data_IF_767882195824
#
_entry.id   IF_767882195824
#
_cell.length_a   1.000
_cell.length_b   1.000
_cell.length_c   1.000
_cell.angle_alpha   90.00
_cell.angle_beta   90.00
_cell.angle_gamma   90.00
#
_symmetry.space_group_name_H-M   'P 1'
#
loop_
_entity.id
_entity.type
_entity.pdbx_description
1 polymer ?
#
# COMPACT_ATOMS: atom_id res chain seq x y z
N UNK A 1 22.65 -42.56 -2.30
CA UNK A 1 22.40 -41.73 -1.79
C UNK A 1 23.72 -40.39 -1.83
N UNK A 2 23.65 -39.16 -2.24
CA UNK A 2 24.24 -38.89 -2.86
C UNK A 2 24.68 -37.73 -1.89
N UNK A 3 24.17 -37.54 -0.41
CA UNK A 3 24.90 -36.87 0.68
C UNK A 3 24.44 -35.57 0.39
N UNK A 4 25.12 -34.72 1.32
CA UNK A 4 24.62 -32.91 0.98
C UNK A 4 25.14 -32.32 -0.36
N UNK A 5 26.38 -32.56 -0.64
CA UNK A 5 26.59 -31.90 -1.80
C UNK A 5 25.54 -32.39 -2.97
N UNK A 6 24.97 -33.59 -3.33
CA UNK A 6 24.03 -34.24 -4.20
C UNK A 6 22.76 -32.74 -4.18
N UNK A 7 22.08 -33.21 -2.89
CA UNK A 7 21.10 -32.06 -2.60
C UNK A 7 21.34 -30.74 -2.68
N UNK A 8 22.45 -30.29 -2.11
CA UNK A 8 22.68 -28.93 -3.20
C UNK A 8 22.67 -28.99 -4.49
N UNK A 9 23.38 -29.70 -5.29
CA UNK A 9 22.80 -29.47 -6.80
C UNK A 9 21.54 -29.54 -7.05
N UNK A 10 20.51 -30.82 -6.41
CA UNK A 10 19.98 -30.93 -7.25
C UNK A 10 18.62 -29.57 -6.34
N UNK A 11 18.84 -28.77 -5.21
CA UNK A 11 18.24 -27.43 -5.01
C UNK A 11 18.26 -26.74 -5.91
N UNK A 12 19.64 -26.33 -6.39
CA UNK A 12 19.97 -25.25 -7.39
C UNK A 12 19.37 -25.55 -8.71
N UNK A 13 18.88 -26.62 -9.24
CA UNK A 13 18.34 -27.19 -10.60
C UNK A 13 17.21 -27.07 -10.47
N UNK A 14 16.19 -27.10 -9.34
CA UNK A 14 15.03 -26.92 -8.80
C UNK A 14 14.97 -25.11 -8.82
N UNK A 15 15.71 -24.84 -8.28
CA UNK A 15 15.66 -23.16 -8.25
C UNK A 15 15.81 -22.41 -9.57
N UNK A 16 16.56 -22.84 -10.11
CA UNK A 16 16.80 -22.67 -11.28
C UNK A 16 15.75 -22.98 -12.52
N UNK A 17 14.81 -23.95 -12.40
CA UNK A 17 14.19 -24.33 -13.10
C UNK A 17 12.82 -23.36 -13.03
N UNK A 18 12.58 -23.58 -11.58
CA UNK A 18 11.29 -22.66 -11.21
C UNK A 18 11.56 -20.95 -11.17
N UNK A 19 12.83 -20.08 -10.93
CA UNK A 19 12.74 -19.35 -11.36
C UNK A 19 12.60 -18.56 -12.94
N UNK A 20 12.32 -19.29 -13.79
CA UNK A 20 11.96 -19.61 -15.23
C UNK A 20 10.96 -19.41 -15.79
N UNK A 21 9.60 -20.13 -14.69
CA UNK A 21 8.32 -20.60 -14.56
C UNK A 21 8.03 -19.02 -14.12
N UNK A 22 7.45 -17.80 -14.61
CA UNK A 22 6.44 -17.23 -14.16
C UNK A 22 5.10 -16.89 -14.79
N UNK A 23 4.38 -16.27 -13.35
CA UNK A 23 4.73 -15.97 -11.46
C UNK A 23 4.42 -16.98 -10.99
N UNK A 24 5.30 -17.49 -10.41
CA UNK A 24 5.36 -18.53 -9.01
C UNK A 24 5.38 -18.07 -7.72
N UNK A 25 4.92 -18.80 -6.55
CA UNK A 25 5.19 -18.41 -5.37
C UNK A 25 6.17 -19.94 -5.13
N UNK A 26 7.31 -19.11 -4.51
CA UNK A 26 8.71 -20.14 -4.27
C UNK A 26 8.67 -20.33 -3.08
N UNK A 27 8.43 -21.82 -2.50
CA UNK A 27 8.73 -22.03 -0.80
C UNK A 27 10.61 -22.67 -1.13
N UNK A 28 10.95 -21.57 -0.07
CA UNK A 28 12.50 -22.09 -0.06
C UNK A 28 12.54 -22.24 1.22
N UNK A 29 13.83 -23.51 1.11
CA UNK A 29 14.68 -24.46 2.23
C UNK A 29 15.40 -23.25 2.95
N UNK A 30 15.38 -23.13 4.25
CA UNK A 30 15.81 -22.42 5.01
C UNK A 30 17.98 -21.86 4.94
N UNK A 31 18.09 -22.99 4.33
CA UNK A 31 19.68 -22.96 3.81
C UNK A 31 20.22 -23.28 2.44
N UNK A 32 18.97 -22.67 1.19
CA UNK A 32 18.70 -22.78 -0.20
C UNK A 32 19.52 -21.60 -0.60
N UNK A 33 19.53 -20.38 0.46
CA UNK A 33 19.97 -19.12 -0.06
C UNK A 33 21.06 -18.92 0.57
N UNK A 34 21.41 -19.62 1.11
CA UNK A 34 22.93 -19.62 2.02
C UNK A 34 24.36 -19.75 0.44
N UNK A 35 23.81 -19.79 -0.69
CA UNK A 35 24.82 -19.90 -1.34
C UNK A 35 24.69 -18.91 -2.50
N UNK A 36 25.46 -17.80 -2.35
CA UNK A 36 25.15 -16.25 -3.42
C UNK A 36 24.92 -16.33 -4.69
N UNK A 37 25.19 -17.51 -5.40
CA UNK A 37 25.04 -17.94 -6.80
C UNK A 37 23.03 -17.93 -6.92
N UNK A 38 22.46 -19.27 -5.89
CA UNK A 38 21.60 -18.97 -5.62
C UNK A 38 20.63 -17.94 -5.29
N UNK A 39 21.00 -17.39 -3.94
CA UNK A 39 20.58 -15.76 -4.03
C UNK A 39 20.68 -15.16 -5.44
N UNK A 40 21.54 -14.55 -5.66
CA UNK A 40 21.62 -13.87 -6.36
C UNK A 40 20.27 -14.03 -7.62
N UNK A 41 20.49 -15.34 -8.22
CA UNK A 41 19.30 -15.45 -9.24
C UNK A 41 17.90 -15.56 -8.78
N UNK A 42 17.79 -15.99 -7.50
CA UNK A 42 16.22 -15.58 -6.69
C UNK A 42 16.10 -14.04 -6.61
N UNK A 43 17.02 -13.27 -6.13
CA UNK A 43 17.09 -11.79 -5.91
C UNK A 43 16.79 -11.06 -7.44
N UNK A 44 17.11 -11.58 -8.81
CA UNK A 44 16.62 -11.25 -9.97
C UNK A 44 15.44 -11.70 -10.39
N UNK A 45 14.69 -12.75 -9.68
CA UNK A 45 14.01 -13.64 -10.37
C UNK A 45 12.64 -12.72 -9.70
N UNK A 46 12.76 -12.59 -8.38
CA UNK A 46 12.06 -11.92 -7.68
C UNK A 46 12.03 -10.95 -6.41
N UNK A 47 10.80 -11.25 -5.40
CA UNK A 47 10.78 -10.23 -4.42
C UNK A 47 10.94 -11.81 -2.99
N UNK A 48 12.23 -12.07 -2.14
CA UNK A 48 12.59 -12.08 -1.49
C UNK A 48 11.76 -11.69 -0.30
N UNK A 49 11.11 -13.02 0.96
CA UNK A 49 10.57 -12.54 1.96
C UNK A 49 11.36 -13.94 2.93
N UNK A 50 11.83 -13.41 3.87
CA UNK A 50 12.34 -14.51 5.18
C UNK A 50 11.20 -14.15 6.16
N UNK A 51 10.64 -15.29 6.07
CA UNK A 51 9.76 -16.00 7.04
C UNK A 51 10.80 -15.93 9.05
N UNK A 52 10.60 -14.93 9.80
CA UNK A 52 10.86 -15.18 10.76
C UNK A 52 10.65 -15.44 11.76
N UNK A 53 10.30 -16.66 12.79
CA UNK A 53 10.53 -17.28 13.95
C UNK A 53 11.32 -17.40 15.34
N UNK A 54 10.94 -17.41 16.21
CA UNK A 54 11.22 -17.23 17.39
C UNK A 54 11.80 -19.05 17.50
N UNK A 55 12.87 -19.19 18.23
CA UNK A 55 13.19 -20.46 18.75
C UNK A 55 11.91 -21.67 19.32
N UNK A 56 11.15 -20.48 20.16
CA UNK A 56 9.95 -21.62 20.65
C UNK A 56 8.83 -21.93 19.46
N UNK A 57 8.71 -21.09 18.77
CA UNK A 57 7.92 -21.30 17.99
C UNK A 57 8.44 -23.00 16.72
N UNK A 58 9.98 -22.62 16.49
CA UNK A 58 10.31 -23.39 15.03
C UNK A 58 10.38 -24.94 16.43
N UNK A 59 10.51 -24.84 17.64
CA UNK A 59 10.36 -26.10 18.36
C UNK A 59 9.37 -26.92 18.06
N UNK A 60 8.25 -25.97 18.62
CA UNK A 60 6.69 -26.48 18.48
C UNK A 60 6.30 -27.05 16.85
N UNK A 61 6.60 -26.29 16.32
CA UNK A 61 6.28 -26.92 14.81
C UNK A 61 7.17 -27.82 14.17
N UNK A 62 8.33 -28.05 14.57
CA UNK A 62 9.02 -29.27 14.69
C UNK A 62 9.07 -30.78 15.30
N UNK A 63 8.48 -30.74 16.45
CA UNK A 63 7.80 -31.39 17.48
C UNK A 63 6.64 -31.90 16.78
N UNK A 64 5.74 -31.01 15.67
CA UNK A 64 4.47 -31.13 15.07
C UNK A 64 4.66 -32.49 14.11
N UNK A 65 6.18 -32.83 13.62
CA UNK A 65 6.40 -33.10 12.35
C UNK A 65 7.97 -34.06 12.68
N UNK A 66 7.60 -35.33 12.95
CA UNK A 66 8.89 -36.13 13.43
C UNK A 66 9.33 -36.40 12.28
N UNK A 67 10.43 -36.60 12.26
CA UNK A 67 11.17 -37.20 10.86
C UNK A 67 11.86 -36.41 9.72
N UNK A 68 10.71 -35.18 9.71
CA UNK A 68 10.73 -34.44 8.42
C UNK A 68 12.16 -33.72 8.37
N UNK A 69 13.33 -33.77 9.20
CA UNK A 69 14.27 -32.58 9.20
C UNK A 69 15.41 -33.50 9.64
N UNK A 70 16.54 -34.08 8.38
CA UNK A 70 17.95 -35.28 8.70
C UNK A 70 18.39 -33.91 9.41
N UNK A 71 18.56 -32.35 9.26
CA UNK A 71 19.42 -32.47 10.28
C UNK A 71 19.30 -31.82 11.77
N UNK A 72 18.46 -32.45 12.17
CA UNK A 72 18.13 -32.23 13.60
C UNK A 72 18.17 -34.13 14.49
N UNK A 73 18.64 -34.69 13.53
CA UNK A 73 18.50 -36.26 13.98
C UNK A 73 19.21 -36.44 15.24
N UNK A 74 19.17 -36.66 16.60
CA UNK A 74 19.59 -37.54 17.88
C UNK A 74 21.59 -37.06 17.74
N UNK A 75 21.88 -35.90 18.48
CA UNK A 75 22.52 -35.77 19.27
C UNK A 75 22.57 -35.39 20.76
N UNK A 76 23.84 -35.68 21.52
CA UNK A 76 23.41 -35.02 22.89
C UNK A 76 22.84 -34.18 23.43
N UNK A 77 22.49 -32.98 22.61
CA UNK A 77 21.71 -31.69 22.86
C UNK A 77 20.31 -32.21 22.36
N UNK A 78 19.71 -30.79 23.06
CA UNK A 78 18.25 -30.69 23.08
C UNK A 78 18.02 -30.37 21.79
N UNK A 79 16.66 -30.82 21.01
CA UNK A 79 16.16 -30.44 20.36
C UNK A 79 16.06 -28.92 19.72
N UNK A 80 15.43 -28.16 20.91
CA UNK A 80 16.39 -26.51 20.80
C UNK A 80 17.53 -26.05 21.11
N UNK A 81 18.47 -26.57 21.95
CA UNK A 81 19.56 -26.14 21.92
C UNK A 81 20.45 -26.25 20.06
N UNK A 82 19.73 -26.78 19.34
CA UNK A 82 20.26 -27.68 18.09
C UNK A 82 19.93 -26.32 17.15
N UNK A 83 18.65 -26.04 17.52
CA UNK A 83 18.15 -25.23 17.23
C UNK A 83 18.33 -23.57 17.09
N UNK A 84 18.26 -23.31 17.96
CA UNK A 84 19.03 -21.97 18.96
C UNK A 84 20.68 -21.91 17.94
N UNK A 85 21.76 -22.94 18.12
CA UNK A 85 22.69 -23.04 17.76
C UNK A 85 22.89 -22.49 16.06
N UNK A 86 21.90 -23.31 15.32
CA UNK A 86 22.05 -23.24 13.98
C UNK A 86 21.36 -21.52 13.59
N UNK A 87 20.29 -21.49 14.35
CA UNK A 87 19.82 -19.92 13.79
C UNK A 87 20.56 -19.20 14.64
N UNK A 88 21.70 -18.89 15.40
CA UNK A 88 22.90 -18.27 16.03
C UNK A 88 23.71 -17.68 14.84
N UNK A 89 24.22 -19.22 14.04
CA UNK A 89 24.76 -19.41 13.10
C UNK A 89 24.38 -18.74 11.51
N UNK A 90 23.04 -18.78 11.37
CA UNK A 90 22.50 -18.23 10.10
C UNK A 90 22.05 -16.35 10.37
N UNK A 91 21.59 -16.52 11.71
CA UNK A 91 21.37 -15.13 12.15
C UNK A 91 21.57 -13.69 10.75
N UNK A 92 22.95 -13.77 10.86
CA UNK A 92 23.44 -12.12 9.85
C UNK A 92 23.07 -12.69 8.18
N UNK A 93 22.67 -13.98 7.95
CA UNK A 93 21.77 -14.48 6.48
C UNK A 93 20.71 -14.08 6.49
N UNK A 94 19.88 -14.22 7.50
CA UNK A 94 18.56 -13.80 7.67
C UNK A 94 18.38 -12.50 7.87
N UNK A 95 18.90 -11.98 8.28
CA UNK A 95 18.73 -10.23 8.67
C UNK A 95 18.98 -9.91 7.23
N UNK A 96 19.90 -10.23 6.92
CA UNK A 96 20.27 -9.10 5.35
C UNK A 96 19.34 -9.16 4.29
N UNK A 97 18.42 -10.00 4.53
CA UNK A 97 16.63 -9.29 3.55
C UNK A 97 16.06 -8.48 4.02
N UNK A 98 15.74 -7.58 3.52
CA UNK A 98 15.24 -6.51 3.65
C UNK A 98 13.57 -6.69 3.61
N UNK A 99 13.02 -7.48 3.40
CA UNK A 99 11.57 -8.26 3.29
C UNK A 99 11.67 -9.23 4.58
N UNK A 100 11.29 -8.85 5.78
CA UNK A 100 10.80 -9.60 7.01
C UNK A 100 9.35 -9.90 7.38
N UNK A 101 9.00 -11.04 7.62
CA UNK A 101 7.65 -11.50 8.50
C UNK A 101 7.66 -11.97 9.36
N UNK A 102 8.02 -11.48 10.55
CA UNK A 102 7.60 -12.65 11.92
C UNK A 102 6.66 -13.49 12.10
N UNK A 103 6.62 -14.55 12.17
CA UNK A 103 5.95 -15.33 12.01
C UNK A 103 5.69 -16.42 13.87
N UNK A 104 4.72 -16.23 14.22
CA UNK A 104 3.95 -16.74 15.37
C UNK A 104 3.10 -18.20 15.03
N UNK A 105 2.27 -18.82 16.04
CA UNK A 105 1.43 -19.76 16.14
C UNK A 105 -0.36 -19.02 15.91
N UNK A 106 0.05 -18.17 14.99
CA UNK A 106 -1.60 -17.60 15.08
C UNK A 106 -1.85 -18.07 13.86
N UNK A 107 -3.36 -18.37 13.39
CA UNK A 107 -3.76 -18.34 11.99
C UNK A 107 -3.61 -17.98 10.69
N UNK A 108 -3.39 -18.91 9.64
CA UNK A 108 -3.16 -18.53 8.43
C UNK A 108 -2.85 -16.92 8.10
N UNK A 109 -4.28 -16.31 7.87
CA UNK A 109 -4.72 -15.30 7.71
C UNK A 109 -4.55 -13.85 8.66
N UNK A 110 -3.30 -13.94 9.95
CA UNK A 110 -2.53 -13.01 10.18
C UNK A 110 -1.41 -13.10 9.58
N UNK A 111 -0.83 -14.08 9.02
CA UNK A 111 0.38 -14.14 8.46
C UNK A 111 0.23 -13.21 6.76
N UNK A 112 -1.01 -13.89 6.30
CA UNK A 112 -1.25 -13.28 5.24
C UNK A 112 -1.21 -11.96 5.14
N UNK A 113 -1.89 -11.09 5.84
CA UNK A 113 -2.34 -9.81 6.42
C UNK A 113 -0.85 -9.02 6.11
N UNK A 114 -0.08 -9.68 7.51
CA UNK A 114 1.60 -9.32 7.84
C UNK A 114 2.31 -9.04 6.27
N UNK A 115 2.39 -10.18 5.58
CA UNK A 115 2.82 -10.40 4.56
C UNK A 115 2.45 -9.22 3.17
N UNK A 116 1.20 -9.05 3.30
CA UNK A 116 0.55 -8.11 2.50
C UNK A 116 1.16 -6.17 2.82
N UNK A 117 1.24 -5.85 3.86
CA UNK A 117 1.60 -5.24 4.61
C UNK A 117 3.28 -5.24 4.23
N UNK A 118 3.90 -5.89 4.14
CA UNK A 118 5.53 -6.17 3.98
C UNK A 118 5.84 -6.24 2.74
N UNK A 119 4.98 -6.53 1.50
CA UNK A 119 5.05 -6.49 0.26
C UNK A 119 4.22 -5.24 -0.16
N UNK A 120 3.85 -4.35 0.63
CA UNK A 120 2.91 -3.05 0.09
C UNK A 120 1.81 -3.25 -1.36
N UNK A 121 1.35 -4.69 -0.93
CA UNK A 121 0.53 -5.18 -2.37
C UNK A 121 -0.74 -5.82 -1.91
N UNK A 122 -1.71 -4.77 -2.20
CA UNK A 122 -3.26 -5.20 -2.13
C UNK A 122 -4.29 -5.30 -3.30
N UNK A 123 -5.51 -6.18 -3.20
CA UNK A 123 -6.54 -6.05 -4.05
C UNK A 123 -7.61 -5.72 -3.81
N UNK A 124 -7.96 -4.48 -3.77
CA UNK A 124 -9.19 -4.24 -3.35
C UNK A 124 -10.69 -4.99 -4.69
N UNK A 125 -11.44 -5.48 -3.97
CA UNK A 125 -12.70 -6.03 -4.70
C UNK A 125 -14.20 -5.17 -3.59
N UNK A 126 -15.22 -5.96 -4.52
CA UNK A 126 -16.82 -5.91 -4.29
C UNK A 126 -17.32 -4.53 -5.04
N UNK A 127 -16.57 -3.86 -5.64
CA UNK A 127 -17.00 -2.59 -6.37
C UNK A 127 -16.65 -2.40 -7.44
N UNK A 128 -17.45 -3.75 -8.33
CA UNK A 128 -17.14 -3.87 -9.80
C UNK A 128 -15.91 -4.42 -9.88
N UNK A 129 -14.94 -4.25 -11.13
CA UNK A 129 -13.61 -5.03 -11.36
C UNK A 129 -12.79 -4.52 -10.10
N UNK A 130 -11.75 -5.68 -9.72
CA UNK A 130 -11.07 -5.20 -9.05
C UNK A 130 -9.95 -4.67 -8.65
N UNK A 131 -9.76 -3.69 -7.75
CA UNK A 131 -7.81 -2.55 -8.14
C UNK A 131 -7.51 -2.79 -7.79
N UNK A 132 -5.88 -3.10 -7.78
CA UNK A 132 -4.98 -2.51 -7.11
C UNK A 132 -4.18 -1.74 -6.12
N UNK A 133 -3.60 -1.49 -5.28
CA UNK A 133 -2.71 -0.70 -4.24
C UNK A 133 -1.66 -1.12 -4.16
N UNK A 134 -0.01 -0.30 -4.18
CA UNK A 134 0.92 -0.90 -4.41
C UNK A 134 1.13 0.29 -3.54
N UNK A 135 2.08 0.36 -2.57
CA UNK A 135 3.14 0.96 -1.47
C UNK A 135 4.39 0.52 -1.32
N UNK A 136 5.67 1.78 -1.18
CA UNK A 136 6.83 1.36 -1.13
C UNK A 136 7.21 2.69 -1.23
N UNK A 137 8.72 3.06 -0.57
CA UNK A 137 9.04 3.82 -0.62
C UNK A 137 9.62 4.51 -2.11
N UNK A 138 9.71 5.98 -2.71
CA UNK A 138 10.47 6.25 -3.85
C UNK A 138 9.52 4.94 -5.29
N UNK A 139 8.48 4.55 -4.96
CA UNK A 139 7.97 3.97 -5.62
C UNK A 139 6.91 4.89 -6.96
N UNK A 140 7.02 6.37 -6.62
CA UNK A 140 6.65 7.31 -7.71
C UNK A 140 7.26 7.17 -8.69
N UNK A 141 8.49 7.17 -8.86
CA UNK A 141 8.86 7.00 -10.33
C UNK A 141 8.74 6.00 -11.16
N UNK A 142 7.99 4.83 -10.45
CA UNK A 142 7.67 3.38 -11.54
C UNK A 142 6.15 3.58 -11.59
N UNK A 143 5.68 4.97 -11.57
CA UNK A 143 4.03 4.62 -11.32
C UNK A 143 3.47 4.82 -12.82
N UNK A 144 4.30 4.80 -14.16
CA UNK A 144 4.31 4.51 -15.56
C UNK A 144 4.45 3.13 -15.72
N UNK A 145 4.68 2.22 -15.35
CA UNK A 145 4.96 0.81 -15.26
C UNK A 145 3.87 0.33 -14.69
N UNK A 146 3.69 0.68 -13.33
CA UNK A 146 3.12 -0.10 -12.26
C UNK A 146 1.03 0.37 -12.94
N UNK A 147 1.17 1.10 -13.97
CA UNK A 147 0.25 1.46 -14.79
C UNK A 147 0.13 0.51 -15.76
N UNK A 148 1.12 0.54 -16.47
CA UNK A 148 1.27 -0.60 -17.63
C UNK A 148 0.79 -1.84 -17.22
N UNK A 149 0.94 -2.71 -16.40
CA UNK A 149 0.87 -3.90 -15.75
C UNK A 149 -0.71 -3.97 -16.10
N UNK A 150 -1.31 -3.16 -15.88
CA UNK A 150 -2.65 -2.94 -15.86
C UNK A 150 -3.56 -2.36 -17.03
N UNK A 151 -2.98 -1.54 -17.89
CA UNK A 151 -3.73 -0.56 -18.89
C UNK A 151 -2.84 -0.79 -19.77
N UNK A 152 -3.10 -0.90 -21.03
CA UNK A 152 -2.43 -0.42 -22.47
C UNK A 152 -2.17 1.08 -22.23
N UNK A 153 -1.02 1.83 -22.92
CA UNK A 153 -0.45 2.99 -23.04
C UNK A 153 -1.50 3.89 -23.67
N UNK A 154 -1.78 5.09 -23.59
CA UNK A 154 -2.70 5.81 -24.13
C UNK A 154 -2.32 7.49 -23.40
N UNK A 155 -3.50 8.41 -23.68
CA UNK A 155 -2.97 9.60 -23.58
C UNK A 155 -3.79 9.36 -21.71
N UNK A 156 -3.20 10.50 -21.13
CA UNK A 156 -3.27 10.61 -19.45
C UNK A 156 -3.42 11.87 -19.04
N UNK A 157 -4.17 12.23 -18.50
CA UNK A 157 -4.28 13.85 -18.08
C UNK A 157 -4.06 13.49 -16.44
N UNK A 158 -2.65 13.88 -16.12
CA UNK A 158 -2.28 14.39 -14.28
C UNK A 158 -3.17 15.74 -13.93
N UNK A 159 -3.72 15.14 -12.81
CA UNK A 159 -4.63 16.66 -11.96
C UNK A 159 -3.94 16.26 -10.31
N UNK A 160 -3.21 17.30 -10.36
CA UNK A 160 -2.59 18.08 -9.20
C UNK A 160 -3.04 19.30 -8.59
N UNK A 161 -2.27 19.53 -7.68
CA UNK A 161 -2.76 21.03 -7.52
C UNK A 161 -1.32 21.52 -6.97
N UNK A 162 -1.74 22.79 -6.66
CA UNK A 162 -0.66 23.76 -6.86
C UNK A 162 0.57 23.64 -5.99
N UNK A 163 0.93 22.99 -5.13
CA UNK A 163 1.69 22.71 -4.02
C UNK A 163 2.27 21.33 -3.94
N UNK A 164 1.34 20.19 -5.14
CA UNK A 164 1.92 18.73 -5.38
C UNK A 164 2.67 18.85 -6.48
N UNK A 165 2.09 19.69 -7.44
CA UNK A 165 2.19 19.50 -9.28
C UNK A 165 4.28 19.87 -9.38
N UNK A 166 4.71 20.85 -8.71
CA UNK A 166 5.75 21.68 -8.69
C UNK A 166 7.18 20.24 -7.85
N UNK A 167 6.60 19.41 -7.33
CA UNK A 167 7.09 18.70 -6.26
C UNK A 167 7.16 17.54 -6.95
N UNK A 168 6.19 16.89 -7.78
CA UNK A 168 6.04 15.61 -7.75
C UNK A 168 5.45 15.11 -9.53
N UNK A 169 5.26 16.25 -9.97
CA UNK A 169 4.20 16.38 -11.50
C UNK A 169 5.41 15.88 -12.18
N UNK A 170 6.73 16.65 -12.10
CA UNK A 170 7.71 16.01 -13.03
C UNK A 170 8.12 14.69 -13.23
N UNK A 171 8.14 14.19 -12.04
CA UNK A 171 8.65 12.38 -11.50
C UNK A 171 7.61 11.96 -12.46
N UNK A 172 6.49 12.62 -11.90
CA UNK A 172 5.14 11.33 -12.62
C UNK A 172 4.71 11.55 -14.22
N UNK A 173 5.10 12.50 -14.39
CA UNK A 173 5.04 12.71 -16.34
C UNK A 173 6.42 11.97 -17.33
N UNK A 174 7.48 12.04 -16.35
CA UNK A 174 8.57 11.17 -16.90
C UNK A 174 8.49 9.55 -16.62
N UNK A 175 7.76 9.31 -15.60
CA UNK A 175 7.56 7.81 -15.29
C UNK A 175 6.21 7.59 -16.06
N UNK A 176 5.70 8.16 -16.30
CA UNK A 176 4.40 7.52 -17.39
C UNK A 176 4.79 7.42 -19.10
N UNK A 177 5.73 8.65 -19.60
CA UNK A 177 6.43 9.07 -20.81
C UNK A 177 7.31 7.20 -20.76
N UNK A 178 8.05 7.10 -19.77
CA UNK A 178 8.89 5.96 -19.87
C UNK A 178 8.03 4.77 -20.39
N UNK A 179 6.94 4.20 -19.64
CA UNK A 179 5.70 3.51 -20.06
C UNK A 179 5.20 3.86 -21.23
N UNK A 180 5.16 4.65 -22.38
CA UNK A 180 4.69 4.81 -23.22
C UNK A 180 3.17 5.13 -23.88
N UNK A 181 3.01 5.81 -22.16
CA UNK A 181 1.69 7.19 -21.97
C UNK A 181 2.07 8.46 -22.15
N UNK A 182 0.80 9.06 -22.91
CA UNK A 182 0.89 10.27 -23.63
C UNK A 182 0.50 11.33 -22.64
N UNK A 183 1.15 11.41 -21.44
CA UNK A 183 1.08 12.50 -20.10
C UNK A 183 0.49 14.20 -20.48
N UNK A 184 -0.60 14.81 -19.84
CA UNK A 184 -0.63 16.01 -19.71
C UNK A 184 -0.61 16.31 -18.03
N UNK A 185 -0.29 17.80 -17.61
CA UNK A 185 -0.55 17.84 -16.54
C UNK A 185 -1.64 18.92 -16.27
N UNK A 186 -2.64 18.82 -15.44
CA UNK A 186 -3.31 20.09 -15.07
C UNK A 186 -3.39 20.47 -13.17
N UNK A 187 -3.38 21.48 -13.00
CA UNK A 187 -2.78 21.92 -11.73
C UNK A 187 -4.36 22.80 -10.88
N UNK A 188 -4.31 22.67 -10.30
CA UNK A 188 -5.90 23.13 -9.50
C UNK A 188 -5.26 23.52 -8.04
N UNK A 189 -6.22 24.69 -7.75
CA UNK A 189 -5.61 25.55 -6.48
C UNK A 189 -5.52 24.76 -5.75
N UNK A 190 -4.62 24.94 -4.60
CA UNK A 190 -4.61 24.14 -3.09
C UNK A 190 -5.32 24.44 -2.18
N UNK A 191 -5.85 23.13 -1.64
CA UNK A 191 -6.68 23.56 -0.38
C UNK A 191 -8.23 22.92 -0.12
N UNK A 192 -9.17 23.00 0.81
CA UNK A 192 -10.24 22.58 0.93
C UNK A 192 -11.21 23.22 0.22
N UNK A 193 -10.82 24.74 0.21
CA UNK A 193 -11.65 25.58 -0.27
C UNK A 193 -11.83 25.85 -1.81
N UNK A 194 -11.28 24.87 -2.42
CA UNK A 194 -10.81 24.85 -3.83
C UNK A 194 -11.66 23.30 -4.32
N UNK A 195 -12.63 22.78 -2.90
CA UNK A 195 -13.02 21.19 -3.35
C UNK A 195 -14.65 21.65 -3.79
N UNK A 196 -14.68 22.68 -5.25
CA UNK A 196 -15.65 22.54 -5.65
C UNK A 196 -16.03 22.15 -6.81
N UNK A 197 -17.31 22.00 -7.56
CA UNK A 197 -18.13 21.88 -8.97
C UNK A 197 -17.12 22.54 -9.98
N UNK A 198 -16.86 23.93 -9.54
CA UNK A 198 -16.11 24.85 -10.36
C UNK A 198 -14.69 24.05 -10.69
N UNK A 199 -13.94 23.32 -9.70
CA UNK A 199 -12.81 22.92 -9.78
C UNK A 199 -12.86 21.74 -11.00
N UNK A 200 -13.98 20.66 -10.74
CA UNK A 200 -14.51 20.24 -11.19
C UNK A 200 -15.01 19.83 -12.61
N UNK A 201 -15.21 20.95 -13.34
CA UNK A 201 -15.29 21.82 -14.48
C UNK A 201 -14.06 21.80 -15.03
N UNK A 202 -13.27 22.61 -14.51
CA UNK A 202 -11.60 22.78 -15.03
C UNK A 202 -11.08 21.82 -15.19
N UNK A 203 -11.22 20.70 -14.60
CA UNK A 203 -10.41 19.24 -14.80
C UNK A 203 -11.27 18.92 -16.08
N UNK A 204 -12.54 18.66 -16.44
CA UNK A 204 -13.66 18.61 -17.81
C UNK A 204 -12.80 19.16 -18.92
N UNK A 205 -12.88 20.16 -18.44
CA UNK A 205 -11.70 21.46 -19.18
C UNK A 205 -10.43 21.13 -19.86
N UNK A 206 -9.64 20.57 -19.02
CA UNK A 206 -8.12 19.95 -19.14
C UNK A 206 -8.42 19.03 -19.78
N UNK A 207 -9.25 17.81 -19.52
CA UNK A 207 -9.78 16.64 -20.16
C UNK A 207 -9.77 16.90 -21.55
N UNK A 208 -10.71 17.65 -21.89
CA UNK A 208 -11.15 17.78 -23.30
C UNK A 208 -9.72 18.72 -23.85
N UNK A 209 -9.08 19.36 -23.27
CA UNK A 209 -7.69 19.49 -24.09
C UNK A 209 -6.54 19.09 -24.61
N UNK A 210 -6.30 18.05 -23.48
CA UNK A 210 -5.71 16.60 -23.25
C UNK A 210 -5.81 15.67 -24.43
N UNK A 211 -7.43 15.53 -25.11
CA UNK A 211 -8.51 14.95 -25.92
C UNK A 211 -8.41 13.08 -25.15
N UNK A 212 -8.47 13.18 -23.64
CA UNK A 212 -9.24 12.10 -23.13
C UNK A 212 -10.68 11.49 -23.71
N UNK A 213 -10.28 10.74 -24.46
CA UNK A 213 -10.96 9.50 -24.97
C UNK A 213 -11.93 8.74 -23.72
N UNK A 214 -12.56 7.88 -24.28
CA UNK A 214 -13.33 6.47 -23.24
C UNK A 214 -12.50 5.51 -23.13
N UNK A 215 -11.07 5.68 -23.88
CA UNK A 215 -9.87 4.74 -23.34
C UNK A 215 -8.75 5.55 -22.71
N UNK A 216 -8.73 6.48 -22.51
CA UNK A 216 -8.13 7.62 -21.53
C UNK A 216 -7.91 7.28 -20.11
N UNK A 217 -7.15 7.66 -19.30
CA UNK A 217 -6.97 7.72 -18.22
C UNK A 217 -7.06 9.30 -17.40
N UNK A 218 -7.73 9.59 -16.10
CA UNK A 218 -6.86 10.68 -15.42
C UNK A 218 -6.04 9.81 -14.04
N UNK A 219 -5.34 10.74 -13.76
CA UNK A 219 -4.27 10.11 -12.87
C UNK A 219 -4.37 11.61 -11.75
N UNK A 220 -5.01 11.23 -10.58
CA UNK A 220 -4.59 12.32 -9.09
C UNK A 220 -3.36 12.21 -8.65
N UNK A 221 -2.52 13.09 -8.47
CA UNK A 221 -1.76 13.53 -7.91
C UNK A 221 -1.44 14.38 -6.61
N UNK A 222 -1.59 13.85 -5.49
CA UNK A 222 -2.21 15.00 -4.24
C UNK A 222 -2.60 14.53 -3.46
N UNK A 223 -3.60 15.20 -2.48
CA UNK A 223 -4.07 14.74 -1.61
C UNK A 223 -5.73 14.52 -1.06
N UNK A 224 -6.61 14.38 -0.38
CA UNK A 224 -7.75 14.56 -0.69
C UNK A 224 -8.24 14.75 -1.33
N UNK A 225 -8.08 16.23 -1.29
CA UNK A 225 -9.12 17.24 -2.02
C UNK A 225 -8.99 16.73 -3.64
N UNK A 226 -7.71 16.57 -4.49
CA UNK A 226 -7.29 16.13 -5.50
C UNK A 226 -8.13 14.93 -5.50
N UNK A 227 -7.66 13.93 -5.15
CA UNK A 227 -8.56 12.85 -5.09
C UNK A 227 -9.88 12.71 -5.33
N UNK A 228 -10.77 13.56 -4.67
CA UNK A 228 -11.91 13.51 -4.62
C UNK A 228 -12.45 14.39 -6.26
N UNK A 229 -12.17 15.55 -6.61
CA UNK A 229 -12.17 15.78 -7.52
C UNK A 229 -11.69 15.56 -9.17
N UNK A 230 -10.43 14.81 -8.60
CA UNK A 230 -10.16 14.05 -9.97
C UNK A 230 -11.24 12.84 -10.33
N UNK A 231 -11.28 11.91 -9.63
CA UNK A 231 -12.14 11.08 -9.53
C UNK A 231 -13.57 11.23 -9.77
N UNK A 232 -14.03 12.39 -9.35
CA UNK A 232 -15.77 12.94 -9.67
C UNK A 232 -15.44 13.47 -10.95
N UNK A 233 -14.64 13.98 -11.48
CA UNK A 233 -14.61 13.99 -12.61
C UNK A 233 -14.49 12.45 -13.41
N UNK A 234 -13.55 12.02 -13.35
CA UNK A 234 -13.12 10.59 -13.92
C UNK A 234 -14.70 10.03 -13.98
N UNK A 235 -15.45 10.01 -12.88
CA UNK A 235 -16.88 9.52 -13.00
C UNK A 235 -17.87 10.07 -14.03
N UNK A 236 -17.73 11.56 -14.36
CA UNK A 236 -18.54 12.10 -15.02
C UNK A 236 -18.30 12.00 -15.87
N UNK A 237 -16.63 12.34 -16.72
CA UNK A 237 -16.35 12.85 -17.88
C UNK A 237 -16.41 11.01 -18.97
N UNK A 238 -17.54 11.90 -19.91
CA UNK A 238 -17.78 10.43 -20.91
C UNK A 238 -18.61 10.00 -20.19
N UNK A 239 -19.85 9.88 -19.29
CA UNK A 239 -20.07 9.02 -18.32
C UNK A 239 -19.13 7.95 -17.91
N UNK A 240 -18.48 8.14 -17.46
CA UNK A 240 -17.34 7.50 -16.65
C UNK A 240 -15.77 7.04 -17.46
N UNK A 241 -14.58 7.55 -17.41
CA UNK A 241 -13.46 7.00 -17.67
C UNK A 241 -12.88 6.63 -16.51
N UNK A 242 -11.54 5.81 -16.49
CA UNK A 242 -10.79 5.34 -15.45
C UNK A 242 -10.00 6.18 -14.57
N UNK A 243 -9.68 5.68 -14.44
CA UNK A 243 -8.31 6.92 -13.18
C UNK A 243 -7.71 5.99 -12.06
N UNK A 244 -6.79 6.36 -12.06
CA UNK A 244 -5.93 6.03 -11.00
C UNK A 244 -5.97 7.22 -9.74
N UNK A 245 -4.93 6.93 -8.63
CA UNK A 245 -5.02 7.40 -8.00
C UNK A 245 -2.91 7.79 -6.98
N UNK A 246 -2.71 8.78 -7.14
CA UNK A 246 -1.17 8.92 -6.36
C UNK A 246 -1.21 9.65 -4.93
N UNK A 247 -1.86 9.39 -4.12
CA UNK A 247 -1.63 9.81 -3.05
C UNK A 247 -0.42 10.40 -2.66
N UNK A 248 -0.43 12.17 -2.23
CA UNK A 248 0.68 12.34 -1.71
C UNK A 248 0.66 12.97 -0.20
N UNK A 249 -0.11 12.63 0.97
CA UNK A 249 -0.60 12.94 2.44
C UNK A 249 -0.88 11.95 2.99
N UNK A 250 -0.56 11.56 4.09
CA UNK A 250 -0.72 10.69 5.19
C UNK A 250 -2.48 9.99 4.73
N UNK A 251 -3.27 11.43 5.44
CA UNK A 251 -4.78 11.07 5.28
C UNK A 251 -5.16 10.42 3.89
N UNK A 252 -4.37 10.81 2.91
CA UNK A 252 -4.92 10.23 1.50
C UNK A 252 -4.58 8.97 1.40
N UNK A 253 -3.50 8.67 1.70
CA UNK A 253 -2.72 7.32 1.67
C UNK A 253 -3.73 6.23 2.00
N UNK A 254 -3.86 6.29 3.56
CA UNK A 254 -4.65 5.36 4.77
C UNK A 254 -6.29 5.40 4.61
N UNK A 255 -6.59 6.54 4.31
CA UNK A 255 -8.32 7.04 4.54
C UNK A 255 -8.45 7.58 2.33
N UNK A 256 -8.66 8.64 2.26
CA UNK A 256 -9.55 9.03 1.14
C UNK A 256 -8.98 8.34 -0.09
N UNK A 257 -8.20 7.83 -0.24
CA UNK A 257 -7.66 7.04 -1.54
C UNK A 257 -8.40 5.75 -2.09
N UNK A 258 -9.31 5.36 -1.15
CA UNK A 258 -9.33 4.05 -0.79
C UNK A 258 -11.10 3.86 -1.17
N UNK A 259 -11.46 3.03 -1.28
CA UNK A 259 -13.27 2.78 -1.12
C UNK A 259 -13.74 3.62 -2.27
N UNK A 260 -13.40 4.32 -3.52
CA UNK A 260 -14.15 4.99 -4.39
C UNK A 260 -15.32 6.07 -4.16
N UNK A 261 -15.24 6.92 -2.89
CA UNK A 261 -15.53 7.86 -2.87
C UNK A 261 -15.13 8.71 -3.45
N UNK A 262 -15.76 10.06 -4.29
CA UNK A 262 -15.60 11.09 -5.13
C UNK A 262 -16.47 11.92 -4.84
N UNK A 263 -16.10 13.22 -5.11
CA UNK A 263 -16.87 14.48 -4.65
C UNK A 263 -16.58 15.76 -4.76
N UNK A 264 -17.56 16.85 -4.74
CA UNK A 264 -17.21 17.90 -4.28
C UNK A 264 -18.33 18.38 -3.61
N UNK A 265 -18.01 19.97 -2.99
CA UNK A 265 -18.03 20.48 -1.71
C UNK A 265 -19.68 21.38 -2.72
N UNK A 266 -20.61 21.53 -1.74
CA UNK A 266 -21.34 22.46 -2.19
C UNK A 266 -21.77 23.66 -1.13
N UNK A 267 -22.00 25.03 -1.58
CA UNK A 267 -22.22 25.82 -0.53
C UNK A 267 -22.85 25.49 0.90
N UNK A 268 -23.77 24.71 0.52
CA UNK A 268 -24.76 24.31 1.95
C UNK A 268 -23.78 22.93 2.87
N UNK A 269 -22.81 22.52 2.27
CA UNK A 269 -22.36 21.47 2.67
C UNK A 269 -21.01 20.75 1.90
N UNK A 270 -20.30 20.14 2.99
CA UNK A 270 -18.86 18.81 2.05
C UNK A 270 -19.85 17.61 1.80
N UNK A 271 -19.02 17.61 0.71
CA UNK A 271 -19.32 15.95 0.20
C UNK A 271 -20.71 15.42 -0.49
N UNK A 272 -21.55 16.23 -0.69
CA UNK A 272 -22.87 16.49 -0.72
C UNK A 272 -22.83 16.00 -2.40
N UNK A 273 -22.44 16.14 -3.53
CA UNK A 273 -22.18 15.77 -4.86
C UNK A 273 -20.94 14.86 -4.94
N UNK A 274 -21.77 13.55 -5.44
CA UNK A 274 -20.22 12.39 -6.00
C UNK A 274 -20.80 11.39 -6.36
N UNK A 275 -19.60 10.39 -6.70
CA UNK A 275 -20.13 9.25 -7.07
C UNK A 275 -19.19 8.03 -6.44
N UNK A 276 -19.47 7.01 -6.61
CA UNK A 276 -18.73 5.75 -6.10
C UNK A 276 -17.93 5.29 -7.66
N UNK A 277 -16.97 5.59 -7.89
CA UNK A 277 -15.83 5.46 -8.70
C UNK A 277 -14.53 4.39 -8.07
N UNK A 278 -14.57 3.66 -8.57
CA UNK A 278 -12.96 3.18 -7.60
C UNK A 278 -11.96 3.55 -8.66
N UNK A 279 -11.13 3.30 -8.22
CA UNK A 279 -9.81 3.83 -9.44
C UNK A 279 -9.08 2.40 -9.73
N UNK A 280 -8.36 2.11 -10.72
CA UNK A 280 -7.88 1.27 -11.54
C UNK A 280 -6.77 0.92 -10.62
N UNK A 281 -5.94 1.54 -10.11
CA UNK A 281 -4.83 1.39 -9.15
C UNK A 281 -4.61 2.73 -8.18
N UNK A 282 -3.99 2.72 -7.24
CA UNK A 282 -3.58 3.26 -5.57
C UNK A 282 -2.37 3.06 -5.53
N UNK A 283 -1.04 4.19 -5.62
CA UNK A 283 -0.03 4.02 -5.50
C UNK A 283 0.55 5.15 -4.61
N UNK A 284 0.74 4.44 -3.19
CA UNK A 284 1.41 5.17 -2.22
C UNK A 284 3.02 4.84 -2.31
N UNK A 285 3.25 6.51 -2.10
CA UNK A 285 4.69 6.70 -1.59
C UNK A 285 5.06 7.52 -0.69
N UNK A 286 5.37 7.15 0.64
CA UNK A 286 5.48 7.21 2.21
C UNK A 286 6.55 8.13 2.00
N UNK A 287 7.66 8.41 1.07
CA UNK A 287 8.67 9.25 0.56
C UNK A 287 7.87 10.83 0.38
N UNK A 288 6.84 10.86 0.00
CA UNK A 288 6.14 12.00 -0.14
C UNK A 288 5.86 12.89 1.26
N UNK A 289 5.86 11.96 1.63
CA UNK A 289 5.74 12.25 3.56
C UNK A 289 6.51 13.83 3.93
N UNK A 290 7.76 12.99 3.47
CA UNK A 290 8.84 14.15 3.67
C UNK A 290 8.54 15.80 3.43
N UNK A 291 7.97 15.81 2.50
CA UNK A 291 7.38 17.58 2.02
C UNK A 291 6.07 17.86 3.02
N UNK A 292 5.52 17.17 3.49
CA UNK A 292 3.88 17.27 4.29
C UNK A 292 4.29 17.86 5.07
N UNK A 293 3.48 19.19 5.35
CA UNK A 293 3.64 19.56 6.94
C UNK A 293 3.16 18.81 8.16
N UNK A 294 3.68 19.45 8.97
CA UNK A 294 3.55 18.27 10.55
C UNK A 294 2.05 18.28 10.97
N UNK A 295 1.18 19.64 10.92
CA UNK A 295 -0.24 19.42 10.99
C UNK A 295 -1.14 18.34 9.81
N UNK A 296 -0.17 18.37 8.64
CA UNK A 296 -0.80 17.17 7.68
C UNK A 296 -0.71 15.62 8.53
N UNK A 297 0.55 15.69 8.80
CA UNK A 297 1.11 14.22 9.47
C UNK A 297 0.20 13.72 10.48
N UNK A 298 -0.53 14.58 11.58
CA UNK A 298 -1.27 14.48 12.33
C UNK A 298 -2.65 14.16 12.33
N UNK A 299 -2.92 14.90 11.10
CA UNK A 299 -4.36 14.18 10.35
C UNK A 299 -4.38 13.22 10.09
N UNK A 300 -3.31 12.72 9.32
CA UNK A 300 -3.45 11.34 9.11
C UNK A 300 -3.31 10.23 9.97
N UNK A 301 -2.82 10.70 10.98
CA UNK A 301 -2.59 9.88 12.28
C UNK A 301 -3.57 9.79 13.15
N UNK A 302 -4.52 10.83 13.26
CA UNK A 302 -5.57 10.58 13.76
C UNK A 302 -6.63 8.98 13.13
N UNK A 303 -6.33 9.19 11.79
CA UNK A 303 -6.93 8.14 10.78
C UNK A 303 -6.37 6.94 11.08
N UNK A 304 -4.96 6.53 11.12
CA UNK A 304 -4.45 5.68 11.92
C UNK A 304 -4.64 4.76 13.03
N UNK A 305 -4.65 5.65 13.95
CA UNK A 305 -5.23 5.63 15.54
C UNK A 305 -6.39 5.25 15.36
N UNK A 306 -7.77 5.60 14.70
CA UNK A 306 -8.83 5.09 14.56
C UNK A 306 -8.75 3.84 14.00
N UNK A 307 -8.02 3.43 12.79
CA UNK A 307 -7.30 2.14 12.22
C UNK A 307 -7.28 1.25 13.23
N UNK A 308 -6.18 1.30 14.29
CA UNK A 308 -6.01 0.97 15.25
C UNK A 308 -6.62 0.30 16.20
N UNK A 309 -7.37 1.33 16.43
CA UNK A 309 -9.21 0.83 17.52
C UNK A 309 -10.29 -0.09 17.08
N UNK A 310 -10.54 -0.02 15.37
CA UNK A 310 -11.47 -0.72 14.65
C UNK A 310 -10.92 -2.14 14.37
N UNK A 311 -9.37 -2.32 14.24
CA UNK A 311 -9.05 -3.79 14.03
C UNK A 311 -7.58 -4.41 13.94
N UNK A 312 -6.74 -3.34 14.37
CA UNK A 312 -5.53 -3.69 14.42
C UNK A 312 -4.72 -3.27 16.38
N UNK A 313 -4.76 -3.52 16.96
CA UNK A 313 -4.74 -3.11 18.42
C UNK A 313 -3.38 -3.07 18.38
N UNK A 314 -2.19 -3.83 17.44
CA UNK A 314 -0.79 -3.48 17.21
C UNK A 314 -0.45 -2.24 16.94
N UNK A 315 -1.42 -1.84 15.80
CA UNK A 315 -1.27 -0.43 15.14
C UNK A 315 -1.84 0.97 16.09
N UNK A 316 -2.49 0.83 16.97
CA UNK A 316 -3.08 1.46 18.32
C UNK A 316 -1.52 1.39 18.77
N UNK A 317 -0.69 0.22 19.51
CA UNK A 317 0.42 0.38 20.32
C UNK A 317 1.57 1.28 19.47
N UNK A 318 1.81 1.25 17.96
CA UNK A 318 2.76 1.38 17.35
C UNK A 318 2.59 3.02 17.25
N UNK A 319 1.24 3.41 17.23
CA UNK A 319 0.82 4.92 17.21
C UNK A 319 1.04 5.34 18.70
N UNK A 320 0.68 5.21 19.88
CA UNK A 320 1.46 5.48 21.43
C UNK A 320 2.50 5.52 21.25
N UNK A 321 3.33 4.60 20.78
CA UNK A 321 5.02 4.26 20.78
C UNK A 321 5.52 5.51 20.04
N UNK A 322 4.85 6.30 19.14
CA UNK A 322 5.47 7.34 18.86
C UNK A 322 5.51 8.85 19.26
N UNK A 323 4.72 8.92 20.50
CA UNK A 323 5.19 9.89 21.61
C UNK A 323 5.03 11.08 21.17
N UNK A 324 4.34 11.58 20.06
CA UNK A 324 3.96 13.19 19.65
C UNK A 324 4.84 13.17 18.76
N UNK A 325 5.92 12.51 18.16
CA UNK A 325 6.70 12.23 16.93
C UNK A 325 6.17 11.86 15.80
N UNK A 326 5.54 12.84 15.31
CA UNK A 326 4.44 12.20 13.95
C UNK A 326 5.64 12.04 12.97
N UNK A 327 6.72 12.98 12.79
CA UNK A 327 7.89 12.73 11.43
C UNK A 327 8.46 11.68 11.25
N UNK A 328 8.25 10.40 12.48
CA UNK A 328 9.09 8.92 12.64
C UNK A 328 7.97 8.49 11.57
N UNK A 329 7.02 8.70 11.29
CA UNK A 329 6.37 7.89 10.16
C UNK A 329 6.52 8.24 8.74
N UNK A 330 7.36 9.20 8.33
CA UNK A 330 7.81 9.55 7.11
C UNK A 330 8.72 8.79 6.79
N UNK A 331 8.62 8.18 5.71
CA UNK A 331 9.02 7.56 4.40
C UNK A 331 8.96 5.57 4.64
N UNK A 332 8.35 5.98 6.25
CA UNK A 332 7.86 3.79 7.06
C UNK A 332 6.38 3.75 5.73
N UNK A 333 7.01 2.96 4.87
CA UNK A 333 5.91 2.06 3.86
C UNK A 333 5.10 1.02 4.75
N UNK A 334 6.17 0.20 5.75
CA UNK A 334 5.20 -0.84 6.60
C UNK A 334 4.22 -0.46 7.19
N UNK A 335 4.48 0.56 8.07
CA UNK A 335 3.41 1.68 9.11
C UNK A 335 2.52 2.19 7.74
N UNK A 336 2.86 3.06 7.00
CA UNK A 336 1.91 2.89 6.03
C UNK A 336 0.24 1.87 5.44
N UNK A 337 1.10 0.86 5.10
CA UNK A 337 0.45 -0.03 4.55
C UNK A 337 -0.41 -0.88 5.22
N UNK A 338 0.49 -1.15 6.70
CA UNK A 338 -0.37 -1.76 7.76
C UNK A 338 -1.80 -1.10 8.07
N UNK A 339 -1.91 0.26 8.42
CA UNK A 339 -2.71 1.51 8.67
C UNK A 339 -3.92 1.27 6.93
N UNK A 340 -3.21 1.20 6.02
CA UNK A 340 -4.11 1.09 4.69
C UNK A 340 -4.85 -0.30 4.44
N UNK A 341 -4.48 -1.48 5.20
CA UNK A 341 -5.13 -2.99 5.40
C UNK A 341 -6.41 -3.00 6.14
N UNK A 342 -6.27 -2.13 7.35
CA UNK A 342 -7.70 -2.15 7.59
C UNK A 342 -8.69 -1.29 7.01
N UNK A 343 -8.39 -0.62 6.59
CA UNK A 343 -9.77 0.09 5.58
C UNK A 343 -10.11 -0.68 4.25
N UNK A 344 -8.87 -1.69 3.41
CA UNK A 344 -8.81 -2.12 2.51
C UNK A 344 -9.68 -3.57 2.92
N UNK A 345 -9.61 -3.95 4.40
CA UNK A 345 -10.55 -5.68 4.71
C UNK A 345 -11.85 -4.97 5.22
N UNK A 346 -11.87 -3.66 5.32
CA UNK A 346 -13.48 -3.42 5.86
C UNK A 346 -14.21 -2.84 4.68
N UNK A 347 -14.01 -2.00 3.34
CA UNK A 347 -14.31 -1.70 1.95
C UNK A 347 -14.23 -3.59 1.88
N UNK A 348 -13.44 -4.39 1.30
CA UNK A 348 -13.81 -5.53 0.78
C UNK A 348 -14.68 -6.63 1.32
N UNK A 349 -15.00 -5.99 2.16
CA UNK A 349 -16.38 -6.62 3.53
C UNK A 349 -17.59 -6.01 2.93
N UNK A 350 -17.61 -4.86 3.14
CA UNK A 350 -18.37 -3.64 2.59
C UNK A 350 -18.62 -2.74 2.10
N UNK A 351 -18.61 -3.00 0.83
CA UNK A 351 -17.70 -1.93 -0.57
C UNK A 351 -18.93 -0.67 -0.14
N UNK A 352 -20.05 -0.75 0.04
CA UNK A 352 -20.66 0.58 -0.55
C UNK A 352 -21.77 1.11 1.31
N UNK A 353 -21.02 1.19 1.65
CA UNK A 353 -21.14 1.24 3.33
C UNK A 353 -22.57 0.98 3.62
N UNK A 354 -22.83 0.15 4.00
CA UNK A 354 -23.96 -0.36 4.70
C UNK A 354 -24.63 -1.36 5.60
N UNK A 355 -23.23 -1.85 6.06
CA UNK A 355 -22.76 -2.26 7.59
C UNK A 355 -21.60 -2.00 8.43
N UNK A 356 -20.76 -3.14 8.34
CA UNK A 356 -19.53 -2.90 9.13
C UNK A 356 -18.96 -1.79 8.41
N UNK A 357 -18.90 -1.36 7.07
CA UNK A 357 -17.88 -0.43 7.14
C UNK A 357 -18.47 1.33 7.61
N UNK A 358 -19.75 1.21 8.41
CA UNK A 358 -19.88 2.37 9.35
C UNK A 358 -18.77 2.45 10.59
N UNK A 359 -18.36 1.44 10.74
CA UNK A 359 -17.21 1.44 11.91
C UNK A 359 -15.91 2.71 11.40
N UNK A 360 -15.99 3.05 9.86
CA UNK A 360 -14.59 4.15 10.23
C UNK A 360 -15.02 5.62 10.40
N UNK A 361 -16.71 5.81 10.43
CA UNK A 361 -16.99 6.95 10.91
C UNK A 361 -16.84 6.84 12.14
N UNK A 362 -16.24 6.35 13.16
CA UNK A 362 -15.90 6.30 14.65
C UNK A 362 -14.98 7.52 14.91
N UNK A 363 -15.67 8.21 15.94
CA UNK A 363 -15.47 10.19 16.17
C UNK A 363 -16.11 10.90 15.43
N UNK A 364 -16.30 10.60 13.87
CA UNK A 364 -16.64 11.52 12.95
C UNK A 364 -17.73 12.26 13.02
N UNK A 365 -19.00 12.06 14.07
CA UNK A 365 -20.51 12.26 14.24
C UNK A 365 -19.73 13.89 15.11
N UNK A 366 -19.09 13.65 15.87
CA UNK A 366 -18.57 14.64 17.15
C UNK A 366 -17.65 15.19 16.14
N UNK A 367 -16.58 15.21 15.45
CA UNK A 367 -15.45 15.88 14.24
C UNK A 367 -15.79 16.36 13.67
N UNK A 368 -17.05 16.51 13.06
CA UNK A 368 -17.69 16.89 11.86
C UNK A 368 -18.74 18.16 13.19
N UNK A 369 -18.99 17.64 13.56
CA UNK A 369 -19.98 19.17 14.50
C UNK A 369 -18.73 19.73 15.01
N UNK A 370 -17.45 19.76 15.17
CA UNK A 370 -16.39 20.60 15.55
C UNK A 370 -15.87 21.46 14.57
N UNK A 371 -15.70 20.53 13.44
CA UNK A 371 -15.06 21.27 12.24
C UNK A 371 -16.11 22.55 11.72
N UNK A 372 -17.65 22.09 12.07
CA UNK A 372 -18.70 22.92 11.27
C UNK A 372 -18.66 24.04 12.78
N UNK A 373 -19.05 24.36 13.87
CA UNK A 373 -18.49 24.78 14.99
C UNK A 373 -17.33 26.18 14.81
N UNK A 374 -16.45 25.36 14.29
CA UNK A 374 -15.13 26.50 13.95
C UNK A 374 -15.01 27.15 12.31
N UNK A 375 -16.30 26.94 11.85
CA UNK A 375 -16.12 26.88 10.35
C UNK A 375 -15.42 26.26 9.48
N UNK A 376 -14.75 25.44 9.63
CA UNK A 376 -13.82 24.70 8.67
C UNK A 376 -12.43 25.31 9.01
N UNK A 377 -12.23 25.93 10.36
CA UNK A 377 -10.67 26.48 10.21
C UNK A 377 -9.91 25.54 11.43
N UNK A 378 -10.47 24.29 11.51
CA UNK A 378 -9.25 23.02 12.14
C UNK A 378 -9.58 22.51 11.05
N UNK A 379 -8.76 21.42 11.09
CA UNK A 379 -8.05 20.38 10.03
C UNK A 379 -8.95 19.14 10.69
N UNK A 380 -9.53 18.66 9.84
CA UNK A 380 -10.22 17.14 9.93
C UNK A 380 -9.62 16.19 11.16
N UNK A 381 -8.28 15.95 11.09
CA UNK A 381 -7.99 15.34 11.86
C UNK A 381 -7.38 15.72 13.01
N UNK A 382 -7.53 17.41 13.34
CA UNK A 382 -7.28 17.90 14.53
C UNK A 382 -9.10 18.19 15.40
N UNK A 383 -10.27 17.78 15.14
CA UNK A 383 -11.22 17.49 15.35
C UNK A 383 -11.93 16.63 15.62
#
# INVERSE_FOLDING_TARGET
QEGEAGFRGRERDALQALCAEAPAVIALGGGALLDDANRALAESAGRIVCLDASVETLVRRTAAQPGARPLLVAREASAEGQLAELLARRQPHYVSFPLRLAVTNAVPGVHLRALQAVLGQYRVSGMGEPYRVRIGTGILDRAGALLAEALSPGRVLVVADTATAPLYGGTVLASLRAAGFVPELAALPAGEAHKTLASVQAVWQAARAAQIDRGGLLVALGGGVVGDLAGFAAATWLRGVRWAVLPTTLLAMVDSSLGGKTGADLPEGKNLVGAFHPPVLVVGDPATLATLPSAGLRAGLAEVVKHGVIDDPGLFDACAALAGRADAVRGDARFVARAMAVKIRTICQDPYEKGVRAALNLGHTVGHGIEQAMRFTLGHGDA
#
